data_IF_221924166064
#
_entry.id   IF_221924166064
#
_cell.length_a   1.000
_cell.length_b   1.000
_cell.length_c   1.000
_cell.angle_alpha   90.00
_cell.angle_beta   90.00
_cell.angle_gamma   90.00
#
_symmetry.space_group_name_H-M   'P 1'
#
loop_
_entity.id
_entity.type
_entity.pdbx_description
1 polymer ?
#
# COMPACT_ATOMS: atom_id res chain seq x y z
N UNK A 1 -19.31 -33.04 -64.11
CA UNK A 1 -18.92 -31.64 -63.25
C UNK A 1 -19.80 -30.25 -63.25
N UNK A 2 -19.69 -30.76 -61.76
CA UNK A 2 -20.55 -29.45 -60.96
C UNK A 2 -19.96 -28.28 -60.91
N UNK A 3 -20.10 -27.07 -61.53
CA UNK A 3 -19.44 -25.92 -60.13
C UNK A 3 -20.21 -25.42 -59.34
N UNK A 4 -19.59 -25.27 -58.10
CA UNK A 4 -19.89 -24.49 -56.61
C UNK A 4 -19.81 -23.25 -57.10
N UNK A 5 -20.26 -22.02 -56.34
CA UNK A 5 -20.48 -20.74 -56.47
C UNK A 5 -19.59 -20.37 -55.57
N UNK A 6 -18.53 -19.47 -55.23
CA UNK A 6 -17.82 -18.67 -54.48
C UNK A 6 -18.72 -17.67 -53.90
N UNK A 7 -19.29 -18.00 -52.45
CA UNK A 7 -19.65 -16.64 -51.75
C UNK A 7 -18.32 -16.25 -51.19
N UNK A 8 -18.36 -14.64 -51.42
CA UNK A 8 -17.55 -13.70 -50.78
C UNK A 8 -18.32 -13.27 -49.66
N UNK A 9 -17.64 -13.58 -48.91
CA UNK A 9 -18.14 -13.30 -47.40
C UNK A 9 -17.45 -11.85 -47.21
N UNK A 10 -18.42 -10.87 -47.61
CA UNK A 10 -17.71 -9.41 -46.52
C UNK A 10 -18.07 -9.12 -45.56
N UNK A 11 -17.04 -9.41 -44.57
CA UNK A 11 -16.63 -9.29 -43.00
C UNK A 11 -16.51 -7.67 -42.78
N UNK A 12 -17.54 -6.85 -42.21
CA UNK A 12 -17.72 -5.33 -41.80
C UNK A 12 -17.16 -5.42 -40.55
N UNK A 13 -15.92 -5.09 -40.63
CA UNK A 13 -15.07 -5.02 -38.97
C UNK A 13 -15.35 -3.50 -38.62
N UNK A 14 -16.81 -3.72 -37.67
CA UNK A 14 -17.16 -2.89 -36.76
C UNK A 14 -15.79 -2.27 -35.50
N UNK A 15 -15.52 -1.39 -36.14
CA UNK A 15 -14.28 -0.28 -35.07
C UNK A 15 -15.25 -0.06 -34.11
N UNK A 16 -14.97 -0.37 -32.89
CA UNK A 16 -15.28 -0.75 -31.46
C UNK A 16 -13.74 0.66 -31.51
N UNK A 17 -14.34 1.87 -31.49
CA UNK A 17 -13.31 3.25 -30.68
C UNK A 17 -13.93 2.98 -29.07
N UNK A 18 -13.02 2.32 -28.36
CA UNK A 18 -12.96 2.49 -27.12
C UNK A 18 -12.32 4.11 -26.85
N UNK A 19 -13.29 4.94 -26.47
CA UNK A 19 -13.36 6.14 -26.17
C UNK A 19 -12.19 6.16 -24.83
N UNK A 20 -11.64 6.81 -24.46
CA UNK A 20 -10.28 6.33 -23.09
C UNK A 20 -11.01 7.88 -22.83
N UNK A 21 -11.84 7.29 -22.03
CA UNK A 21 -12.49 8.26 -21.33
C UNK A 21 -11.33 8.03 -19.90
N UNK A 22 -10.56 9.34 -19.96
CA UNK A 22 -9.56 9.73 -18.78
C UNK A 22 -10.30 10.27 -17.74
N UNK A 23 -11.60 9.31 -16.98
CA UNK A 23 -11.79 9.66 -15.79
C UNK A 23 -10.65 9.77 -15.15
N UNK A 24 -10.05 9.90 -14.17
CA UNK A 24 -8.95 10.21 -13.05
C UNK A 24 -9.70 9.48 -11.98
N UNK A 25 -9.59 8.34 -11.86
CA UNK A 25 -10.19 7.06 -10.90
C UNK A 25 -9.76 7.98 -9.76
N UNK A 26 -10.18 8.16 -8.56
CA UNK A 26 -9.95 8.77 -7.45
C UNK A 26 -8.99 8.17 -6.60
N UNK A 27 -7.35 8.69 -6.11
CA UNK A 27 -6.73 7.62 -5.12
C UNK A 27 -7.19 6.91 -4.22
N UNK A 28 -6.96 5.54 -4.38
CA UNK A 28 -7.18 4.75 -3.42
C UNK A 28 -7.17 5.19 -1.75
N UNK A 29 -6.41 5.35 -1.74
CA UNK A 29 -5.62 6.37 -0.24
C UNK A 29 -6.70 7.91 0.38
N UNK A 30 -6.97 8.50 -0.74
CA UNK A 30 -7.73 9.40 -0.68
C UNK A 30 -9.68 8.87 -0.26
N UNK A 31 -9.67 7.88 -1.46
CA UNK A 31 -11.04 7.55 -1.49
C UNK A 31 -11.07 6.62 -0.15
N UNK A 32 -10.42 6.03 0.50
CA UNK A 32 -10.24 5.69 1.69
C UNK A 32 -10.79 6.40 2.91
N UNK A 33 -9.99 7.63 2.96
CA UNK A 33 -10.14 8.60 3.90
C UNK A 33 -11.43 9.16 3.79
N UNK A 34 -11.76 9.91 2.24
CA UNK A 34 -13.51 10.30 2.04
C UNK A 34 -14.26 9.17 2.78
N UNK A 35 -14.61 8.03 2.51
CA UNK A 35 -15.21 7.29 3.35
C UNK A 35 -15.50 6.90 4.12
N UNK A 36 -13.59 7.06 5.08
CA UNK A 36 -13.80 7.22 6.94
C UNK A 36 -14.54 8.59 7.24
N UNK A 37 -13.91 9.64 6.83
CA UNK A 37 -15.03 10.99 6.75
C UNK A 37 -16.66 10.92 6.86
N UNK A 38 -16.89 10.04 5.84
CA UNK A 38 -18.67 10.10 5.43
C UNK A 38 -19.46 9.00 7.06
N UNK A 39 -18.56 7.98 6.66
CA UNK A 39 -18.96 7.62 8.21
C UNK A 39 -18.80 7.89 9.64
N UNK A 40 -17.88 8.62 9.62
CA UNK A 40 -17.92 9.61 10.79
C UNK A 40 -19.57 10.29 11.28
N UNK A 41 -19.46 11.31 9.75
CA UNK A 41 -20.89 12.05 9.81
C UNK A 41 -22.09 11.76 9.73
N UNK A 42 -21.97 10.29 9.61
CA UNK A 42 -23.13 9.46 9.65
C UNK A 42 -23.72 9.04 10.98
N UNK A 43 -22.88 8.59 11.96
CA UNK A 43 -22.82 8.32 13.24
C UNK A 43 -23.67 9.92 14.23
N UNK A 44 -23.07 11.01 14.07
CA UNK A 44 -23.83 11.97 14.48
C UNK A 44 -25.55 12.54 15.01
N UNK A 45 -26.52 11.96 13.56
CA UNK A 45 -27.68 12.34 13.61
C UNK A 45 -28.31 10.82 14.14
N UNK A 46 -28.47 10.63 15.41
CA UNK A 46 -29.44 9.31 16.12
C UNK A 46 -29.93 10.01 17.21
N UNK A 47 -30.88 10.00 17.00
CA UNK A 47 -31.48 10.34 18.29
C UNK A 47 -31.29 9.35 19.54
N UNK A 48 -31.47 9.85 20.87
CA UNK A 48 -31.13 9.40 21.68
C UNK A 48 -32.15 8.55 22.67
N UNK A 49 -32.45 7.08 22.30
CA UNK A 49 -33.23 6.73 23.28
C UNK A 49 -33.70 5.03 22.98
N UNK A 50 -32.10 4.19 23.10
CA UNK A 50 -31.75 3.38 23.42
C UNK A 50 -30.73 2.42 23.79
N UNK A 51 -30.57 2.40 25.09
CA UNK A 51 -28.94 2.16 25.90
C UNK A 51 -28.44 1.29 24.87
N UNK A 52 -27.75 1.52 23.84
CA UNK A 52 -26.66 0.75 23.37
C UNK A 52 -25.40 1.56 22.98
N UNK A 53 -24.49 1.06 23.80
CA UNK A 53 -23.46 1.80 23.48
C UNK A 53 -22.83 2.21 22.28
N UNK A 54 -22.89 3.27 21.87
CA UNK A 54 -22.02 4.43 20.41
C UNK A 54 -20.96 3.62 20.48
N UNK A 55 -20.05 2.94 19.33
CA UNK A 55 -18.94 2.60 19.10
C UNK A 55 -18.29 3.92 19.64
N UNK A 56 -17.15 4.14 19.86
CA UNK A 56 -16.24 4.65 20.55
C UNK A 56 -15.88 5.05 18.44
N UNK A 57 -16.19 6.77 17.83
CA UNK A 57 -15.99 6.75 16.64
C UNK A 57 -13.90 6.75 16.95
N UNK A 58 -13.30 6.11 15.89
CA UNK A 58 -11.54 6.11 16.01
C UNK A 58 -11.82 7.17 15.46
N UNK A 59 -11.03 8.60 16.00
CA UNK A 59 -10.42 9.60 15.31
C UNK A 59 -10.03 9.87 14.08
N UNK A 60 -10.22 10.80 13.51
CA UNK A 60 -9.86 11.39 12.29
C UNK A 60 -8.58 10.90 11.84
N UNK A 61 -7.03 11.57 12.87
CA UNK A 61 -6.25 11.16 12.79
C UNK A 61 -5.49 9.29 12.57
N UNK A 62 -6.51 8.89 14.07
CA UNK A 62 -6.26 7.55 14.15
C UNK A 62 -6.26 6.87 12.67
N UNK A 63 -7.47 7.25 11.80
CA UNK A 63 -7.57 6.77 10.60
C UNK A 63 -7.10 6.94 9.81
N UNK A 64 -6.42 7.89 9.60
CA UNK A 64 -5.55 8.93 8.88
C UNK A 64 -4.19 7.87 8.97
N UNK A 65 -3.91 7.30 10.18
CA UNK A 65 -2.74 6.75 10.31
C UNK A 65 -3.05 5.07 9.72
N UNK A 66 -3.84 4.49 9.99
CA UNK A 66 -4.72 2.92 9.41
C UNK A 66 -4.38 2.86 7.84
N UNK A 67 -4.87 4.40 6.89
CA UNK A 67 -5.05 4.74 5.61
C UNK A 67 -3.87 4.30 4.96
N UNK A 68 -2.53 5.56 5.51
CA UNK A 68 -1.73 5.81 5.25
C UNK A 68 -0.54 4.22 5.73
N UNK A 69 -0.56 3.53 6.90
CA UNK A 69 0.13 2.66 6.83
C UNK A 69 -0.27 0.97 5.97
N UNK A 70 -1.41 1.42 5.73
CA UNK A 70 -1.38 0.40 4.42
C UNK A 70 -1.39 0.74 3.36
N UNK A 71 -1.40 2.07 2.72
CA UNK A 71 -0.67 2.72 1.56
C UNK A 71 1.38 1.81 1.54
N UNK A 72 1.40 2.35 2.25
CA UNK A 72 2.97 2.34 2.60
C UNK A 72 3.62 0.82 2.58
N UNK A 73 2.81 -0.05 3.35
CA UNK A 73 2.75 -1.59 3.64
C UNK A 73 2.84 -2.31 2.16
N UNK A 74 1.50 -1.82 1.31
CA UNK A 74 1.44 -2.33 0.13
C UNK A 74 2.83 -1.84 -1.09
N UNK A 75 3.13 -1.26 -0.65
CA UNK A 75 3.76 -0.45 -1.82
C UNK A 75 5.27 -1.25 -1.21
N UNK A 76 5.62 -1.10 -0.26
CA UNK A 76 6.82 -2.26 0.49
C UNK A 76 6.76 -3.26 0.04
N UNK A 77 5.65 -3.62 -0.38
CA UNK A 77 5.18 -5.31 -0.48
C UNK A 77 6.12 -5.15 -2.07
N UNK A 78 4.90 -4.29 -2.93
CA UNK A 78 5.37 -4.26 -4.47
C UNK A 78 6.62 -4.25 -4.58
N UNK A 79 7.62 -3.05 -4.28
CA UNK A 79 8.65 -2.96 -4.29
C UNK A 79 9.90 -4.19 -3.69
N UNK A 80 9.40 -4.82 -2.66
CA UNK A 80 10.28 -6.23 -2.53
C UNK A 80 10.19 -7.23 -3.38
N UNK A 81 8.24 -7.40 -4.24
CA UNK A 81 8.43 -8.31 -5.13
C UNK A 81 9.16 -7.85 -6.52
N UNK A 82 9.41 -6.45 -7.15
CA UNK A 82 10.33 -5.74 -8.19
C UNK A 82 11.95 -6.62 -7.63
N UNK A 83 12.10 -6.32 -5.98
CA UNK A 83 13.79 -6.27 -5.77
C UNK A 83 13.98 -8.13 -6.26
N UNK A 84 12.99 -8.81 -5.64
CA UNK A 84 13.23 -9.90 -5.53
C UNK A 84 13.21 -10.58 -7.04
N UNK A 85 12.50 -10.11 -8.37
CA UNK A 85 12.69 -10.61 -9.42
C UNK A 85 13.93 -9.70 -9.82
N UNK A 86 13.84 -8.35 -9.84
CA UNK A 86 15.45 -7.59 -11.05
C UNK A 86 16.38 -7.83 -9.85
N UNK A 87 15.97 -7.47 -9.00
CA UNK A 87 17.68 -7.02 -8.00
C UNK A 87 18.46 -8.18 -8.47
N UNK A 88 20.01 -8.05 -8.48
CA UNK A 88 21.43 -8.48 -9.07
C UNK A 88 22.28 -8.96 -7.88
N UNK A 89 22.27 -7.71 -6.70
CA UNK A 89 22.86 -8.50 -5.47
C UNK A 89 22.00 -9.61 -4.65
N UNK A 90 22.69 -10.44 -3.88
CA UNK A 90 21.88 -11.42 -3.03
C UNK A 90 21.55 -11.00 -1.43
N UNK A 91 22.24 -9.70 -1.08
CA UNK A 91 21.53 -9.12 0.15
C UNK A 91 20.07 -8.81 -0.43
N UNK A 92 20.09 -7.87 -1.40
CA UNK A 92 19.16 -6.62 -1.79
C UNK A 92 17.90 -7.51 -2.08
N UNK A 93 18.00 -9.04 -2.88
CA UNK A 93 16.95 -10.36 -2.99
C UNK A 93 16.86 -10.88 -1.87
N UNK A 94 17.42 -11.01 -0.81
CA UNK A 94 17.42 -11.67 0.78
C UNK A 94 16.78 -10.42 1.56
N UNK A 95 17.11 -9.36 1.50
CA UNK A 95 16.36 -8.65 1.99
C UNK A 95 14.86 -7.82 1.41
N UNK A 96 14.96 -8.05 0.07
CA UNK A 96 13.45 -8.10 0.02
C UNK A 96 12.76 -9.12 0.03
N UNK A 97 12.36 -10.21 0.45
CA UNK A 97 12.12 -11.80 0.93
C UNK A 97 11.68 -11.29 2.24
N UNK A 98 12.44 -11.09 3.07
CA UNK A 98 11.89 -10.48 4.21
C UNK A 98 10.73 -9.35 4.50
N UNK A 99 11.15 -8.45 3.65
CA UNK A 99 10.35 -6.75 3.57
C UNK A 99 8.87 -7.79 3.33
N UNK A 100 8.53 -8.37 1.96
CA UNK A 100 7.27 -9.02 1.46
C UNK A 100 6.55 -10.02 2.40
N UNK A 101 7.57 -11.13 3.60
CA UNK A 101 6.66 -11.32 4.79
C UNK A 101 6.09 -10.47 5.64
N UNK A 102 7.27 -9.87 6.01
CA UNK A 102 6.99 -9.34 7.31
C UNK A 102 5.81 -8.09 7.20
N UNK A 103 5.96 -7.45 5.87
CA UNK A 103 4.96 -6.32 5.40
C UNK A 103 3.52 -7.11 5.34
N UNK A 104 3.37 -8.49 5.08
CA UNK A 104 2.18 -9.16 4.33
C UNK A 104 1.23 -9.66 5.75
N UNK A 105 2.40 -9.70 6.55
CA UNK A 105 2.03 -10.31 8.14
C UNK A 105 1.47 -9.22 9.09
N UNK A 106 1.83 -7.97 8.79
CA UNK A 106 1.62 -6.58 9.44
C UNK A 106 0.52 -6.10 8.34
N UNK A 107 -0.15 -5.84 7.43
CA UNK A 107 -1.17 -5.91 6.43
C UNK A 107 -2.56 -6.47 6.81
N UNK A 108 -2.00 -8.22 7.19
CA UNK A 108 -3.09 -8.90 7.41
C UNK A 108 -3.30 -8.58 9.39
N UNK A 109 -2.64 -8.22 9.98
CA UNK A 109 -3.06 -7.69 11.48
C UNK A 109 -4.07 -6.26 11.29
N UNK A 110 -3.25 -5.14 10.52
CA UNK A 110 -4.01 -4.33 10.02
C UNK A 110 -5.78 -4.16 10.04
N UNK A 111 -5.58 -5.60 8.32
CA UNK A 111 -6.66 -5.41 8.51
C UNK A 111 -7.91 -5.86 9.27
N UNK A 112 -7.46 -6.91 10.36
CA UNK A 112 -8.23 -6.92 11.49
C UNK A 112 -8.86 -6.50 12.51
N UNK A 113 -7.55 -5.42 12.39
CA UNK A 113 -7.59 -4.00 13.61
C UNK A 113 -9.34 -3.15 13.01
N UNK A 114 -8.63 -2.87 11.80
CA UNK A 114 -9.66 -1.83 10.78
C UNK A 114 -10.84 -2.33 10.60
N UNK A 115 -11.29 -3.40 10.36
CA UNK A 115 -12.25 -4.02 10.26
C UNK A 115 -13.10 -4.07 11.57
N UNK A 116 -12.50 -4.50 12.74
CA UNK A 116 -13.07 -4.32 13.75
C UNK A 116 -13.76 -2.74 14.81
N UNK A 117 -12.82 -1.67 13.87
CA UNK A 117 -13.22 -0.12 13.95
C UNK A 117 -14.01 0.28 12.90
N UNK A 118 -14.39 -0.60 11.86
CA UNK A 118 -15.08 0.30 9.98
C UNK A 118 -14.46 1.07 9.75
N UNK A 119 -12.90 1.03 10.34
CA UNK A 119 -12.18 1.90 8.91
C UNK A 119 -11.60 0.84 8.17
N UNK A 120 -12.23 1.52 6.84
CA UNK A 120 -12.44 1.48 4.98
C UNK A 120 -10.28 1.59 5.23
N UNK A 121 -9.62 0.57 4.83
CA UNK A 121 -8.69 0.85 4.09
C UNK A 121 -8.30 1.14 2.49
N UNK A 122 -7.12 1.28 1.65
CA UNK A 122 -6.84 1.39 0.59
C UNK A 122 -7.12 0.36 -0.17
N UNK A 123 -7.73 0.07 -1.62
CA UNK A 123 -7.54 -1.51 -1.93
C UNK A 123 -6.32 -1.46 -3.21
N UNK A 124 -5.40 -0.69 -3.21
CA UNK A 124 -4.47 -0.73 -4.24
C UNK A 124 -3.38 0.80 -3.71
N UNK A 125 -2.28 0.69 -4.12
CA UNK A 125 -1.19 1.77 -3.61
C UNK A 125 -1.99 3.02 -4.38
N UNK A 126 -1.35 4.40 -3.70
CA UNK A 126 -1.89 5.63 -3.91
C UNK A 126 -1.43 6.28 -5.18
N UNK A 127 -1.69 6.83 -5.80
CA UNK A 127 -1.16 7.21 -7.12
C UNK A 127 0.49 7.85 -7.17
N UNK A 128 1.06 8.46 -5.76
CA UNK A 128 1.97 8.83 -5.32
C UNK A 128 3.05 7.88 -5.32
N UNK A 129 2.29 6.85 -4.61
CA UNK A 129 3.11 5.09 -4.44
C UNK A 129 3.29 4.52 -5.69
N UNK A 130 2.63 4.70 -6.77
CA UNK A 130 1.97 4.17 -7.83
C UNK A 130 3.21 4.77 -8.80
N UNK A 131 3.63 6.07 -8.41
CA UNK A 131 4.74 6.59 -9.61
C UNK A 131 6.25 6.44 -9.26
N UNK A 132 6.05 6.43 -7.37
CA UNK A 132 7.68 5.76 -6.81
C UNK A 132 8.22 4.41 -7.46
N UNK A 133 6.73 3.22 -7.36
CA UNK A 133 7.22 2.13 -8.26
C UNK A 133 7.50 1.81 -9.56
N UNK A 134 7.19 2.75 -10.39
CA UNK A 134 6.86 2.89 -11.99
C UNK A 134 8.39 3.24 -11.94
N UNK A 135 9.23 4.41 -11.13
CA UNK A 135 10.31 5.24 -11.15
C UNK A 135 11.69 3.98 -11.01
N UNK A 136 11.07 3.18 -9.68
CA UNK A 136 12.02 1.80 -8.97
C UNK A 136 11.91 1.14 -10.54
N UNK A 137 10.92 0.47 -11.00
CA UNK A 137 10.78 -0.55 -12.02
C UNK A 137 10.94 0.10 -13.47
N UNK A 138 11.41 1.12 -13.79
CA UNK A 138 12.61 1.50 -15.01
C UNK A 138 13.69 1.42 -14.81
N UNK A 139 14.32 0.99 -13.70
CA UNK A 139 15.67 0.65 -13.45
C UNK A 139 16.21 -0.45 -13.42
N UNK A 140 17.53 -1.11 -13.77
CA UNK A 140 17.96 -2.36 -13.59
C UNK A 140 19.22 -2.15 -13.46
N UNK A 141 19.93 -3.53 -13.39
CA UNK A 141 21.29 -3.99 -12.33
C UNK A 141 21.72 -3.22 -11.22
N UNK A 142 23.08 -2.28 -10.83
CA UNK A 142 23.40 -1.83 -10.07
C UNK A 142 22.83 -0.62 -9.42
N UNK A 143 21.55 0.23 -10.55
CA UNK A 143 20.76 0.95 -10.14
C UNK A 143 19.52 0.96 -10.08
N UNK A 144 18.75 -0.33 -10.25
CA UNK A 144 17.83 -0.33 -9.58
C UNK A 144 18.19 -0.96 -7.97
N UNK A 145 19.35 -1.74 -7.59
CA UNK A 145 19.58 -2.16 -6.58
C UNK A 145 19.60 -1.18 -5.41
N UNK A 146 20.17 0.01 -6.22
CA UNK A 146 20.49 0.75 -5.41
C UNK A 146 19.38 1.74 -4.72
N UNK A 147 19.13 2.32 -6.07
CA UNK A 147 17.47 2.97 -5.58
C UNK A 147 16.86 1.82 -4.79
N UNK A 148 16.55 0.89 -4.94
CA UNK A 148 15.44 -0.11 -4.05
C UNK A 148 15.90 0.00 -2.31
N UNK A 149 17.07 0.09 -2.12
CA UNK A 149 17.62 0.17 -0.72
C UNK A 149 17.57 2.00 -0.54
N UNK A 150 17.81 2.44 -1.55
CA UNK A 150 17.84 4.23 -1.13
C UNK A 150 16.46 4.24 -0.62
N UNK A 151 14.89 3.56 -1.18
CA UNK A 151 13.68 4.17 -1.19
C UNK A 151 13.62 3.59 -0.02
N UNK A 152 13.78 1.95 0.83
CA UNK A 152 13.80 1.30 1.94
C UNK A 152 14.30 2.07 3.10
N UNK A 153 15.59 2.70 2.95
CA UNK A 153 16.06 3.50 4.11
C UNK A 153 15.36 5.20 4.20
N UNK A 154 14.83 5.66 3.00
CA UNK A 154 13.87 6.64 3.54
C UNK A 154 12.53 6.27 3.92
N UNK A 155 12.22 5.58 3.42
CA UNK A 155 10.77 5.31 3.37
C UNK A 155 10.54 4.44 4.79
N UNK A 156 11.25 3.54 5.38
CA UNK A 156 11.18 3.57 7.12
C UNK A 156 11.43 4.45 8.09
N UNK A 157 12.61 5.35 7.44
CA UNK A 157 12.45 6.72 8.58
C UNK A 157 11.04 6.97 8.62
N UNK A 158 10.74 7.48 7.65
CA UNK A 158 9.29 8.30 7.89
C UNK A 158 8.06 7.72 8.68
N UNK A 159 7.97 5.93 8.37
CA UNK A 159 7.43 5.26 8.75
C UNK A 159 6.87 5.12 10.27
N UNK A 160 8.40 4.88 10.48
CA UNK A 160 9.02 5.04 12.06
C UNK A 160 8.29 5.97 12.74
N UNK A 161 8.86 7.11 12.40
CA UNK A 161 8.04 8.34 12.86
C UNK A 161 6.63 8.29 13.11
N UNK A 162 5.61 7.96 11.84
CA UNK A 162 4.55 8.23 12.07
C UNK A 162 3.80 6.75 12.82
N UNK A 163 4.49 5.59 13.75
CA UNK A 163 4.02 4.40 14.21
C UNK A 163 4.77 5.07 15.57
N UNK A 164 5.84 5.63 15.99
CA UNK A 164 5.90 6.21 17.33
C UNK A 164 4.95 7.40 17.57
N UNK A 165 4.12 8.05 16.76
CA UNK A 165 3.13 9.17 17.41
C UNK A 165 2.40 8.55 17.04
N UNK A 166 1.58 7.43 16.56
CA UNK A 166 0.39 6.72 16.21
C UNK A 166 0.93 5.51 17.86
N UNK A 167 1.59 5.28 18.68
CA UNK A 167 2.14 4.58 19.67
C UNK A 167 2.13 5.38 20.47
N UNK A 168 2.18 6.47 20.76
CA UNK A 168 2.47 7.50 22.01
C UNK A 168 0.80 8.17 22.26
N UNK A 169 0.55 8.70 21.12
CA UNK A 169 -0.35 10.01 20.69
C UNK A 169 -2.01 9.61 20.28
N UNK A 170 -2.07 8.48 19.39
CA UNK A 170 -3.32 8.03 19.34
C UNK A 170 -4.58 7.65 20.29
N UNK A 171 -5.26 8.02 19.64
CA UNK A 171 -6.88 7.78 20.73
C UNK A 171 -7.14 6.30 21.14
N UNK A 172 -6.94 5.45 19.59
CA UNK A 172 -7.44 4.49 19.52
C UNK A 172 -6.90 3.44 19.98
N UNK A 173 -7.06 2.45 21.07
CA UNK A 173 -5.85 1.48 22.27
C UNK A 173 -5.80 0.41 20.71
N UNK A 174 -6.17 -0.55 19.99
CA UNK A 174 -5.97 -0.93 19.17
C UNK A 174 -4.91 -0.57 18.19
N UNK A 175 -5.44 0.25 17.69
CA UNK A 175 -4.02 1.01 16.75
C UNK A 175 -3.08 1.57 17.10
N UNK A 176 -3.19 2.07 18.19
CA UNK A 176 -1.83 2.02 19.81
C UNK A 176 -0.45 0.92 19.50
N UNK A 177 -1.83 -0.03 19.68
CA UNK A 177 -0.75 -1.14 20.17
C UNK A 177 -0.17 -1.92 18.81
N UNK A 178 -1.14 -2.04 17.54
CA UNK A 178 -0.94 -2.22 16.31
C UNK A 178 0.68 -1.43 16.08
N UNK A 179 0.55 -0.46 16.50
CA UNK A 179 1.79 0.88 15.69
C UNK A 179 2.99 0.11 16.84
N UNK A 180 2.58 0.08 18.12
CA UNK A 180 4.06 -0.24 18.82
C UNK A 180 4.37 -1.38 19.04
N UNK A 181 3.60 -2.85 18.67
CA UNK A 181 4.02 -3.82 18.35
C UNK A 181 5.05 -4.04 16.87
N UNK A 182 4.69 -3.39 16.09
CA UNK A 182 5.13 -3.22 14.63
C UNK A 182 6.58 -2.38 14.33
N UNK A 183 6.59 -1.58 15.52
CA UNK A 183 7.77 -0.81 15.71
C UNK A 183 9.39 -1.08 15.69
N UNK A 184 9.05 -2.94 16.26
CA UNK A 184 10.67 -3.43 16.78
C UNK A 184 10.87 -4.21 15.23
N UNK A 185 10.16 -4.54 14.49
CA UNK A 185 10.02 -4.82 12.90
C UNK A 185 10.63 -3.71 11.84
N UNK A 186 10.05 -2.81 12.04
CA UNK A 186 10.32 -1.64 11.08
C UNK A 186 11.60 -0.72 11.59
N UNK A 187 11.87 -0.72 12.73
CA UNK A 187 13.55 -0.66 13.40
C UNK A 187 14.94 -1.99 12.83
N UNK A 188 14.58 -2.64 12.95
CA UNK A 188 15.22 -3.82 12.34
C UNK A 188 15.26 -4.02 10.38
N UNK A 189 14.39 -3.59 9.58
CA UNK A 189 14.37 -3.41 8.61
C UNK A 189 15.08 -2.47 8.37
N UNK A 190 15.37 -0.93 8.95
CA UNK A 190 15.72 -0.16 8.32
C UNK A 190 17.35 -0.09 8.90
N UNK A 191 17.49 -1.21 9.80
CA UNK A 191 18.85 -1.31 10.26
C UNK A 191 20.06 -2.28 8.77
N UNK A 192 18.71 -3.34 8.05
CA UNK A 192 19.37 -4.33 7.64
C UNK A 192 19.41 -3.44 6.01
N UNK A 193 18.44 -2.34 5.70
CA UNK A 193 18.37 -1.81 4.85
C UNK A 193 19.95 -1.01 4.58
N UNK A 194 20.13 -0.65 5.91
CA UNK A 194 21.75 0.15 6.10
C UNK A 194 22.76 -0.50 5.80
N UNK A 195 23.18 -1.45 6.67
CA UNK A 195 24.04 -2.56 6.19
C UNK A 195 23.81 -2.66 5.03
N UNK A 196 23.04 -3.32 4.48
CA UNK A 196 23.50 -3.69 2.93
C UNK A 196 23.81 -2.44 1.73
N UNK A 197 22.93 -1.36 2.00
CA UNK A 197 23.55 -0.04 1.63
C UNK A 197 25.12 -0.11 2.02
N UNK A 198 25.45 -0.19 3.12
CA UNK A 198 27.05 0.06 3.17
C UNK A 198 27.71 -1.34 2.30
N UNK A 199 27.41 -2.09 2.67
CA UNK A 199 27.92 -3.52 1.85
C UNK A 199 27.96 -3.02 0.56
N UNK A 200 26.76 -2.81 -0.64
CA UNK A 200 27.21 -2.10 -1.93
C UNK A 200 27.87 -1.69 -2.56
N UNK A 201 28.31 -0.12 -1.18
CA UNK A 201 29.01 0.59 -1.49
C UNK A 201 30.58 0.58 -1.52
N UNK A 202 31.32 -1.25 -1.06
CA UNK A 202 32.64 -1.60 -1.00
C UNK A 202 32.65 -2.31 -2.08
N UNK A 203 31.56 -3.07 -2.49
CA UNK A 203 31.65 -3.01 -4.13
C UNK A 203 31.87 -2.80 -5.29
#
# INVERSE_FOLDING_TARGET
>A
MKKLPNYVLAGALACLCFSCNNSSQPDSAQAAKDSNVTKMDSTGTGDSTTGRSIPTTVSKADQNFAVNAADAGMTEIQAGQLADQKGMDKEVKMYAKMMIKDHTEAADKLKTVAAAKNITLPSSVSADMQKHLDDLQAKSGKDFDKAYMDMMVDDHKKVISAFEDEAKNGSDADLRAFADSTLHTLHHHLDEAQKCKKMMSKM
#
